data_IF_298879125461
#
_entry.id   IF_298879125461
#
_cell.length_a   1.000
_cell.length_b   1.000
_cell.length_c   1.000
_cell.angle_alpha   90.00
_cell.angle_beta   90.00
_cell.angle_gamma   90.00
#
_symmetry.space_group_name_H-M   'P 1'
#
loop_
_entity.id
_entity.type
_entity.pdbx_description
1 polymer ?
#
# COMPACT_ATOMS: atom_id res chain seq x y z
N UNK A 1 -14.53 -2.03 9.82
CA UNK A 1 -14.55 -3.49 10.53
C UNK A 1 -13.97 -2.83 11.97
N UNK A 2 -14.13 -3.25 12.58
CA UNK A 2 -13.82 -2.93 13.86
C UNK A 2 -12.45 -3.81 14.30
N UNK A 3 -11.32 -3.41 15.44
CA UNK A 3 -10.15 -3.45 15.76
C UNK A 3 -10.13 -4.90 16.40
N UNK A 4 -9.46 -5.66 16.08
CA UNK A 4 -8.97 -6.91 16.90
C UNK A 4 -7.71 -6.72 17.77
N UNK A 5 -7.41 -5.26 17.81
CA UNK A 5 -6.46 -5.05 18.70
C UNK A 5 -6.84 -4.91 20.42
N UNK A 6 -6.12 -5.31 21.52
CA UNK A 6 -6.51 -5.39 23.10
C UNK A 6 -5.92 -3.60 23.08
N UNK A 7 -6.67 -2.79 23.61
CA UNK A 7 -6.80 -1.68 23.80
C UNK A 7 -7.10 -0.68 22.68
N UNK A 8 -7.37 -1.20 21.96
CA UNK A 8 -8.19 -1.07 20.85
C UNK A 8 -10.16 -1.26 21.13
N UNK A 9 -10.61 -1.65 21.84
CA UNK A 9 -12.01 -2.03 21.90
C UNK A 9 -12.82 -1.27 22.02
N UNK A 10 -13.63 -1.60 21.00
CA UNK A 10 -14.73 0.12 20.18
C UNK A 10 -14.37 0.49 19.08
N UNK A 11 -12.82 0.55 19.13
CA UNK A 11 -12.27 1.18 17.94
C UNK A 11 -12.35 0.59 16.78
N UNK A 12 -11.79 1.31 15.49
CA UNK A 12 -11.84 0.76 13.81
C UNK A 12 -10.36 0.12 13.98
N UNK A 13 -10.41 -1.00 12.88
CA UNK A 13 -9.43 -1.40 12.73
C UNK A 13 -8.21 -0.02 11.63
N UNK A 14 -9.14 0.39 10.94
CA UNK A 14 -8.23 2.15 10.39
C UNK A 14 -7.23 2.65 11.83
N UNK A 15 -8.00 2.90 12.99
CA UNK A 15 -7.40 3.56 13.88
C UNK A 15 -6.26 2.76 14.49
N UNK A 16 -6.42 1.23 14.81
CA UNK A 16 -5.62 0.57 15.57
C UNK A 16 -4.46 0.32 14.72
N UNK A 17 -4.30 0.46 12.73
CA UNK A 17 -3.61 0.22 11.91
C UNK A 17 -2.54 1.76 12.14
N UNK A 18 -2.86 2.98 12.07
CA UNK A 18 -2.52 4.27 11.96
C UNK A 18 -1.83 4.59 13.02
N UNK A 19 -2.56 4.04 14.62
CA UNK A 19 -1.79 4.44 15.99
C UNK A 19 -0.44 3.44 15.59
N UNK A 20 -0.25 2.23 15.51
CA UNK A 20 0.77 1.17 15.09
C UNK A 20 1.44 1.74 13.98
N UNK A 21 0.94 1.68 12.95
CA UNK A 21 2.52 1.88 11.64
C UNK A 21 1.88 3.16 10.86
N UNK A 22 1.95 4.42 11.43
CA UNK A 22 1.73 5.34 10.48
C UNK A 22 2.31 5.84 9.53
N UNK A 23 2.19 6.33 8.79
CA UNK A 23 2.87 6.36 7.29
C UNK A 23 4.00 7.46 7.39
N UNK A 24 5.25 7.01 6.68
CA UNK A 24 6.31 8.08 6.58
C UNK A 24 6.34 9.27 5.91
N UNK A 25 5.28 8.75 4.35
CA UNK A 25 5.55 9.42 3.39
C UNK A 25 4.18 10.74 3.35
N UNK A 26 3.24 10.50 4.28
CA UNK A 26 1.85 10.83 3.91
C UNK A 26 1.17 11.25 5.33
N UNK A 27 0.51 12.26 5.63
CA UNK A 27 -0.06 12.64 6.58
C UNK A 27 -0.97 11.82 6.83
N UNK A 28 -1.45 11.73 8.06
CA UNK A 28 -2.98 11.16 8.88
C UNK A 28 -3.23 9.51 8.35
N UNK A 29 -2.69 9.20 7.69
CA UNK A 29 -2.80 7.94 7.29
C UNK A 29 -2.35 6.46 7.94
N UNK A 30 -2.34 4.90 7.77
CA UNK A 30 -1.69 4.16 7.81
C UNK A 30 -0.55 4.09 6.79
N UNK A 31 0.63 3.21 6.74
CA UNK A 31 1.92 3.15 6.37
C UNK A 31 1.31 1.74 5.26
N UNK A 32 0.60 2.60 3.62
CA UNK A 32 0.80 1.27 2.42
C UNK A 32 2.16 0.89 1.92
N UNK A 33 2.54 -0.12 1.78
CA UNK A 33 3.65 -0.28 0.77
C UNK A 33 3.63 -0.42 -0.58
N UNK A 34 4.65 -0.34 -1.55
CA UNK A 34 4.83 -0.23 -2.49
C UNK A 34 4.85 -2.26 -2.80
N UNK A 35 4.23 -2.64 -4.31
CA UNK A 35 4.36 -4.16 -4.72
C UNK A 35 5.82 -3.97 -5.30
N UNK A 36 6.39 -5.28 -5.01
CA UNK A 36 7.32 -5.72 -5.68
C UNK A 36 7.18 -7.29 -6.25
N UNK A 37 7.83 -7.94 -5.78
CA UNK A 37 8.03 -10.04 -5.80
C UNK A 37 7.77 -10.45 -5.01
N UNK A 38 7.35 -11.94 -4.64
CA UNK A 38 7.80 -12.85 -3.37
C UNK A 38 6.18 -13.01 -3.35
N UNK A 39 5.19 -13.18 -4.32
CA UNK A 39 3.99 -13.50 -3.98
C UNK A 39 3.23 -13.97 -5.65
N UNK A 40 2.14 -14.65 -5.82
CA UNK A 40 1.31 -14.78 -7.07
C UNK A 40 1.38 -14.07 -7.80
N UNK A 41 0.80 -12.49 -7.08
CA UNK A 41 0.33 -11.56 -7.64
C UNK A 41 1.50 -10.49 -8.91
N UNK A 42 2.49 -11.29 -8.21
CA UNK A 42 3.74 -10.73 -9.27
C UNK A 42 3.68 -10.51 -10.86
N UNK A 43 2.82 -11.61 -11.67
CA UNK A 43 2.73 -11.52 -12.57
C UNK A 43 1.84 -10.62 -13.20
N UNK A 44 0.34 -10.80 -12.00
CA UNK A 44 -0.51 -9.62 -12.59
C UNK A 44 -0.14 -8.16 -12.46
N UNK A 45 0.59 -7.73 -11.43
CA UNK A 45 0.99 -6.72 -10.95
C UNK A 45 2.03 -5.83 -12.44
N UNK A 46 3.57 -6.65 -12.05
CA UNK A 46 4.81 -6.08 -12.71
C UNK A 46 4.64 -6.57 -14.37
N UNK A 47 3.68 -7.74 -14.74
CA UNK A 47 3.84 -7.75 -16.03
C UNK A 47 2.46 -7.90 -16.96
N UNK A 48 0.87 -7.61 -15.90
CA UNK A 48 0.00 -7.84 -17.31
C UNK A 48 -0.36 -5.98 -16.93
N UNK A 49 0.38 -5.41 -15.91
CA UNK A 49 -0.70 -4.15 -15.76
C UNK A 49 -1.70 -4.02 -14.35
N UNK A 50 -2.43 -5.26 -14.06
CA UNK A 50 -3.53 -5.70 -13.26
C UNK A 50 -3.30 -4.77 -11.89
N UNK A 51 -4.22 -4.13 -11.73
CA UNK A 51 -3.89 -3.27 -10.34
C UNK A 51 -4.45 -4.28 -8.99
N UNK A 52 -3.42 -4.62 -8.57
CA UNK A 52 -3.31 -5.29 -7.54
C UNK A 52 -3.16 -5.58 -6.11
N UNK A 53 -3.72 -5.69 -4.55
CA UNK A 53 -2.94 -6.07 -3.57
C UNK A 53 -3.31 -6.52 -2.44
N UNK A 54 -2.47 -6.43 -1.58
CA UNK A 54 -2.07 -7.37 -0.24
C UNK A 54 -2.33 -7.19 1.12
N UNK A 55 -3.39 -7.95 2.25
CA UNK A 55 -3.41 -7.72 3.22
C UNK A 55 -2.90 -8.56 4.13
N UNK A 56 -2.16 -8.32 5.10
CA UNK A 56 -1.73 -9.35 6.36
C UNK A 56 -1.40 -8.53 7.60
N UNK A 57 -2.09 -9.34 9.10
CA UNK A 57 -1.25 -8.56 10.05
C UNK A 57 -0.06 -9.20 10.02
N UNK A 58 0.63 -8.46 10.66
CA UNK A 58 2.21 -8.45 10.97
C UNK A 58 2.92 -8.23 11.91
N UNK A 59 4.19 -8.70 11.92
CA UNK A 59 5.09 -7.91 13.81
C UNK A 59 5.13 -6.38 13.48
N UNK A 60 5.42 -6.24 14.66
CA UNK A 60 5.95 -4.46 14.97
C UNK A 60 7.38 -4.67 14.61
N UNK A 61 7.54 -3.79 13.43
CA UNK A 61 8.94 -3.16 12.35
C UNK A 61 10.13 -2.29 13.67
N UNK A 62 8.75 -1.63 14.78
CA UNK A 62 10.02 -1.08 15.35
C UNK A 62 10.69 -1.54 16.63
N UNK A 63 10.36 -2.67 16.97
CA UNK A 63 10.71 -3.84 17.70
C UNK A 63 11.58 -4.72 17.30
N UNK A 64 10.47 -5.92 16.63
CA UNK A 64 11.18 -6.84 15.62
C UNK A 64 11.95 -7.07 14.41
N UNK A 65 13.05 -7.51 15.14
CA UNK A 65 14.32 -7.06 13.80
C UNK A 65 14.72 -8.34 13.10
N UNK A 66 13.85 -9.44 13.30
CA UNK A 66 14.00 -10.82 12.21
C UNK A 66 13.12 -10.56 11.12
N UNK A 67 13.60 -11.05 9.82
CA UNK A 67 13.14 -10.68 8.35
C UNK A 67 12.03 -11.87 7.99
N UNK A 68 11.85 -12.87 8.35
CA UNK A 68 9.71 -13.21 8.37
C UNK A 68 9.06 -13.70 9.62
N UNK A 69 9.93 -14.61 9.88
CA UNK A 69 8.73 -15.18 11.23
C UNK A 69 9.44 -16.59 11.44
N UNK A 70 9.72 -16.73 12.80
CA UNK A 70 11.02 -17.58 13.18
C UNK A 70 11.05 -19.16 12.69
N UNK A 71 9.70 -19.63 12.66
CA UNK A 71 9.21 -20.77 11.66
C UNK A 71 8.85 -21.13 10.02
N UNK A 72 9.04 -19.80 9.49
CA UNK A 72 9.13 -19.96 7.61
C UNK A 72 9.83 -21.04 7.19
N UNK A 73 9.00 -21.53 6.41
CA UNK A 73 9.33 -23.15 5.76
C UNK A 73 9.91 -24.51 6.32
N UNK A 74 9.65 -23.74 7.44
CA UNK A 74 9.99 -25.42 8.39
C UNK A 74 8.66 -26.54 8.87
N UNK A 75 9.39 -27.64 9.45
CA UNK A 75 8.00 -28.53 9.91
C UNK A 75 7.45 -28.03 11.46
N UNK A 76 7.94 -26.93 11.34
CA UNK A 76 7.44 -26.12 13.03
C UNK A 76 6.31 -25.37 12.69
N UNK A 77 5.58 -25.09 10.92
CA UNK A 77 4.71 -24.33 10.77
C UNK A 77 3.82 -25.44 11.04
N UNK A 78 3.27 -25.72 12.13
CA UNK A 78 1.91 -26.32 12.38
C UNK A 78 0.59 -25.26 13.24
N UNK A 79 -1.03 -25.95 13.10
CA UNK A 79 -1.65 -25.44 13.49
C UNK A 79 -1.54 -24.94 14.52
N UNK A 80 -0.72 -25.44 15.46
CA UNK A 80 -0.67 -25.77 17.00
C UNK A 80 0.07 -24.48 16.99
N UNK A 81 1.13 -23.80 16.53
CA UNK A 81 1.66 -23.00 16.71
C UNK A 81 0.93 -21.86 16.08
N UNK A 82 0.11 -21.66 14.82
CA UNK A 82 -0.77 -20.32 14.88
C UNK A 82 -1.79 -20.16 16.00
N UNK A 83 -2.65 -21.46 16.59
CA UNK A 83 -3.67 -21.11 17.78
C UNK A 83 -3.06 -20.89 19.15
N UNK A 84 -2.25 -21.40 18.85
CA UNK A 84 -0.97 -21.29 20.81
C UNK A 84 -0.67 -20.14 21.04
N UNK A 85 -0.02 -19.40 19.42
CA UNK A 85 1.00 -18.02 19.63
C UNK A 85 0.74 -16.88 18.69
N UNK A 86 -0.21 -16.97 17.37
CA UNK A 86 -0.20 -16.00 16.94
C UNK A 86 -1.58 -15.24 16.61
N UNK A 87 -2.33 -16.25 16.65
CA UNK A 87 -4.13 -15.69 17.35
C UNK A 87 -5.21 -16.89 17.96
N UNK A 88 -5.01 -16.97 18.82
CA UNK A 88 -5.62 -17.99 19.78
C UNK A 88 -6.94 -17.81 19.23
N UNK A 89 -7.63 -16.72 19.45
CA UNK A 89 -9.18 -16.16 19.23
C UNK A 89 -9.16 -16.49 17.70
N UNK A 90 -8.41 -16.11 16.53
CA UNK A 90 -9.03 -16.12 15.17
C UNK A 90 -9.09 -14.85 14.69
N UNK A 91 -8.87 -13.53 15.67
CA UNK A 91 -9.60 -12.04 16.05
C UNK A 91 -8.71 -11.54 14.40
N UNK A 92 -7.70 -11.67 14.53
CA UNK A 92 -6.74 -11.44 13.73
C UNK A 92 -6.99 -12.05 11.93
N UNK A 93 -6.74 -13.34 12.21
CA UNK A 93 -7.57 -14.09 10.57
C UNK A 93 -8.56 -13.63 10.38
N UNK A 94 -9.89 -13.65 11.28
CA UNK A 94 -11.18 -12.93 10.73
C UNK A 94 -10.96 -11.55 9.75
N UNK A 95 -10.33 -10.86 10.95
CA UNK A 95 -10.07 -8.96 10.61
C UNK A 95 -9.68 -9.32 8.81
N UNK A 96 -8.53 -9.79 8.88
CA UNK A 96 -7.88 -10.13 7.16
C UNK A 96 -8.99 -10.97 6.07
N UNK A 97 -10.04 -11.46 7.11
CA UNK A 97 -10.84 -12.07 5.87
C UNK A 97 -11.75 -10.88 5.64
N UNK A 98 -11.89 -10.44 6.22
CA UNK A 98 -13.24 -9.11 6.21
C UNK A 98 -12.20 -8.36 5.53
N UNK A 99 -11.02 -7.69 5.51
CA UNK A 99 -10.36 -6.36 4.93
C UNK A 99 -10.32 -7.20 3.54
N UNK A 100 -10.01 -8.32 2.83
CA UNK A 100 -9.87 -9.21 1.45
C UNK A 100 -11.17 -9.09 1.02
N UNK A 101 -12.19 -10.38 1.65
CA UNK A 101 -13.44 -9.87 1.20
C UNK A 101 -13.83 -8.86 0.85
N UNK A 102 -14.16 -7.83 1.61
CA UNK A 102 -14.31 -6.08 1.26
C UNK A 102 -14.01 -5.76 0.46
N UNK A 103 -12.50 -5.80 0.40
CA UNK A 103 -11.95 -5.19 -0.89
C UNK A 103 -12.44 -5.65 -2.52
N UNK A 104 -12.38 -7.06 -2.16
CA UNK A 104 -13.18 -7.83 -3.46
C UNK A 104 -14.65 -7.43 -3.78
N UNK A 105 -15.36 -6.98 -2.82
CA UNK A 105 -16.72 -6.81 -2.94
C UNK A 105 -16.73 -5.75 -3.29
N UNK A 106 -16.17 -4.86 -2.70
CA UNK A 106 -16.40 -3.21 -3.55
C UNK A 106 -15.64 -3.08 -5.17
N UNK A 107 -14.93 -3.93 -5.26
CA UNK A 107 -13.99 -3.58 -6.52
C UNK A 107 -15.14 -4.45 -7.71
N UNK A 108 -15.59 -5.42 -7.34
CA UNK A 108 -16.74 -6.34 -8.17
C UNK A 108 -18.00 -5.68 -8.11
N UNK A 109 -18.48 -5.02 -7.16
CA UNK A 109 -19.91 -4.43 -7.04
C UNK A 109 -20.04 -3.19 -6.99
N UNK A 110 -19.19 -2.48 -7.11
CA UNK A 110 -19.37 -0.80 -7.20
C UNK A 110 -19.64 -0.19 -8.64
N UNK A 111 -20.74 0.37 -8.86
CA UNK A 111 -21.39 0.93 -10.37
C UNK A 111 -20.33 1.86 -11.29
N UNK A 112 -19.21 2.44 -10.23
CA UNK A 112 -18.25 3.62 -10.26
C UNK A 112 -16.58 2.38 -9.54
N UNK A 113 -15.98 2.03 -9.89
CA UNK A 113 -14.60 1.40 -9.51
C UNK A 113 -14.11 2.28 -8.43
N UNK A 114 -13.91 1.92 -7.30
CA UNK A 114 -13.21 2.57 -6.30
C UNK A 114 -11.72 3.08 -6.21
N UNK A 115 -11.46 3.42 -7.00
CA UNK A 115 -9.69 3.81 -7.85
C UNK A 115 -9.65 5.52 -7.32
N UNK A 116 -8.80 5.92 -7.26
CA UNK A 116 -8.67 7.26 -7.13
C UNK A 116 -7.05 7.52 -7.77
N UNK A 117 -7.05 7.92 -8.95
CA UNK A 117 -5.79 8.38 -9.76
C UNK A 117 -5.00 9.84 -9.36
N UNK A 118 -6.06 10.65 -8.27
CA UNK A 118 -4.95 11.60 -7.21
C UNK A 118 -4.09 10.95 -6.75
N UNK A 119 -4.38 9.93 -5.90
CA UNK A 119 -3.85 9.03 -5.12
C UNK A 119 -1.87 8.75 -6.07
N UNK A 120 -2.12 7.82 -7.63
CA UNK A 120 -1.36 7.52 -7.64
C UNK A 120 -0.24 9.01 -8.39
N UNK A 121 -1.21 10.35 -9.00
CA UNK A 121 -0.27 11.33 -8.85
C UNK A 121 0.06 11.90 -7.92
N UNK A 122 -0.22 11.77 -7.08
CA UNK A 122 0.78 12.28 -5.25
C UNK A 122 1.84 10.95 -5.78
N UNK A 123 2.23 9.65 -5.71
CA UNK A 123 2.93 8.84 -5.44
C UNK A 123 4.04 8.71 -6.93
N UNK A 124 3.54 9.42 -7.80
CA UNK A 124 4.61 9.96 -8.61
C UNK A 124 5.33 11.13 -8.27
N UNK A 125 4.47 12.17 -8.07
CA UNK A 125 5.42 13.07 -7.53
C UNK A 125 6.48 12.67 -6.62
N UNK A 126 5.90 12.40 -5.57
CA UNK A 126 7.37 11.73 -4.69
C UNK A 126 7.85 11.00 -4.88
N UNK A 127 7.64 10.06 -5.95
CA UNK A 127 8.95 8.78 -6.42
C UNK A 127 9.90 10.08 -7.16
N UNK A 128 9.38 10.95 -7.82
CA UNK A 128 10.19 11.48 -8.56
C UNK A 128 11.05 12.29 -7.91
N UNK A 129 10.54 12.77 -6.96
CA UNK A 129 11.51 13.28 -6.15
C UNK A 129 12.25 12.96 -5.50
N UNK A 130 12.20 11.93 -4.77
CA UNK A 130 12.84 10.55 -4.11
C UNK A 130 14.31 10.37 -4.78
N UNK A 131 13.82 9.77 -7.01
CA UNK A 131 14.86 9.51 -7.67
C UNK A 131 15.77 10.75 -7.73
N UNK A 132 15.11 11.81 -7.98
CA UNK A 132 16.23 13.28 -7.79
C UNK A 132 16.58 13.37 -6.98
N UNK A 133 16.78 13.43 -5.58
CA UNK A 133 16.98 13.77 -4.57
C UNK A 133 18.56 12.58 -4.56
N UNK A 134 18.33 11.56 -4.59
CA UNK A 134 18.93 10.52 -4.80
C UNK A 134 20.39 10.82 -6.13
N UNK A 135 19.96 11.29 -7.33
CA UNK A 135 20.79 12.07 -8.07
C UNK A 135 21.95 12.64 -7.69
N UNK A 136 21.29 13.84 -6.56
CA UNK A 136 22.07 14.85 -6.18
C UNK A 136 23.88 14.50 -5.41
N UNK A 137 23.50 13.05 -5.40
CA UNK A 137 25.33 12.86 -4.66
C UNK A 137 26.08 12.36 -5.90
N UNK A 138 25.40 12.61 -7.45
CA UNK A 138 26.30 13.11 -8.51
C UNK A 138 25.73 14.11 -9.31
N UNK A 139 25.79 15.74 -8.74
CA UNK A 139 25.28 16.67 -9.27
C UNK A 139 26.54 17.02 -10.36
N UNK A 140 28.05 16.96 -10.27
CA UNK A 140 28.80 17.00 -11.45
C UNK A 140 28.79 16.60 -12.45
N UNK A 141 28.48 14.95 -12.39
CA UNK A 141 28.15 14.08 -13.71
C UNK A 141 26.95 14.52 -14.10
N UNK A 142 25.82 14.69 -13.27
CA UNK A 142 24.93 15.27 -14.37
C UNK A 142 25.00 16.98 -15.19
N UNK A 143 26.00 16.90 -15.20
CA UNK A 143 26.18 18.42 -15.73
C UNK A 143 27.27 18.07 -16.87
N UNK A 144 28.01 16.98 -16.36
CA UNK A 144 29.00 16.81 -17.70
C UNK A 144 28.48 16.20 -18.57
N UNK A 145 27.30 14.72 -18.20
CA UNK A 145 26.75 14.57 -19.46
C UNK A 145 25.64 15.14 -19.68
N UNK A 146 25.48 15.93 -19.43
CA UNK A 146 23.76 16.70 -19.48
C UNK A 146 22.32 15.81 -19.36
N UNK A 147 22.98 15.46 -18.57
CA UNK A 147 21.46 14.37 -17.74
C UNK A 147 19.95 15.05 -16.68
N UNK A 148 18.85 15.89 -17.35
CA UNK A 148 18.00 16.39 -17.09
C UNK A 148 16.79 15.45 -16.96
N UNK A 149 16.22 16.32 -15.18
CA UNK A 149 14.92 15.38 -14.79
C UNK A 149 13.66 16.26 -15.35
N UNK A 150 13.97 17.24 -16.16
CA UNK A 150 13.11 18.28 -16.18
C UNK A 150 11.87 17.38 -16.98
N UNK A 151 11.78 16.28 -17.91
CA UNK A 151 11.17 15.65 -18.80
C UNK A 151 10.38 15.11 -17.59
N UNK A 152 10.88 14.43 -16.74
CA UNK A 152 10.21 13.34 -15.89
C UNK A 152 8.89 14.44 -14.85
N UNK A 153 9.68 15.99 -14.51
CA UNK A 153 8.82 15.95 -13.68
C UNK A 153 7.53 16.92 -14.56
N UNK A 154 8.01 17.18 -15.90
CA UNK A 154 6.92 17.77 -16.71
C UNK A 154 5.77 16.43 -16.73
N UNK A 155 6.68 15.20 -17.58
CA UNK A 155 5.35 14.49 -17.13
C UNK A 155 4.39 14.29 -16.15
N UNK A 156 5.30 14.14 -14.80
CA UNK A 156 4.46 13.95 -13.79
C UNK A 156 3.13 15.15 -13.46
N UNK A 157 3.67 16.48 -13.69
CA UNK A 157 3.12 17.32 -13.56
C UNK A 157 1.44 17.39 -14.17
N UNK A 158 1.78 17.20 -15.95
CA UNK A 158 0.80 16.63 -16.85
C UNK A 158 0.00 15.37 -15.89
N UNK A 159 0.70 14.57 -15.71
CA UNK A 159 -0.48 13.38 -14.84
C UNK A 159 -1.47 13.79 -14.08
N UNK A 160 -0.72 14.93 -12.98
CA UNK A 160 -1.10 15.39 -11.97
C UNK A 160 -2.71 16.26 -12.93
N UNK A 161 -2.12 16.76 -13.31
CA UNK A 161 -3.75 17.60 -13.88
C UNK A 161 -4.41 17.24 -14.63
N UNK A 162 -4.16 15.83 -15.36
CA UNK A 162 -5.19 15.14 -16.10
C UNK A 162 -6.12 14.16 -15.00
N UNK A 163 -5.37 13.73 -13.91
CA UNK A 163 -5.63 12.95 -12.62
C UNK A 163 -6.87 14.15 -12.05
N UNK A 164 -7.25 15.12 -11.93
CA UNK A 164 -7.39 16.07 -11.58
C UNK A 164 -8.96 16.32 -12.39
N UNK A 165 -8.74 16.74 -13.36
CA UNK A 165 -9.66 16.68 -14.50
C UNK A 165 -9.88 15.85 -14.86
N UNK A 166 -10.16 14.47 -14.67
CA UNK A 166 -10.70 13.33 -14.97
C UNK A 166 -11.47 13.10 -13.36
N UNK A 167 -11.16 13.15 -12.12
CA UNK A 167 -12.17 13.38 -11.18
C UNK A 167 -12.85 14.26 -11.15
N UNK A 168 -13.20 15.85 -11.57
CA UNK A 168 -13.75 16.68 -11.88
C UNK A 168 -15.00 16.13 -12.83
N UNK A 169 -15.06 15.16 -13.78
CA UNK A 169 -15.49 14.94 -14.81
C UNK A 169 -16.12 13.67 -13.92
N UNK A 170 -16.01 12.86 -13.44
CA UNK A 170 -15.81 11.49 -12.34
C UNK A 170 -17.36 12.01 -12.08
N UNK A 171 -17.02 13.05 -11.19
CA UNK A 171 -18.06 13.86 -10.07
C UNK A 171 -19.22 14.50 -11.11
N UNK A 172 -19.52 14.27 -12.44
CA UNK A 172 -20.44 14.50 -12.56
C UNK A 172 -21.44 13.91 -13.89
N UNK A 173 -20.94 12.52 -13.60
CA UNK A 173 -21.72 11.75 -14.06
C UNK A 173 -23.03 11.03 -13.42
N UNK A 174 -24.12 11.23 -14.34
CA UNK A 174 -25.40 10.46 -13.75
C UNK A 174 -25.24 8.76 -13.97
N UNK A 175 -25.29 8.83 -11.97
CA UNK A 175 -24.93 7.04 -12.01
C UNK A 175 -26.61 6.50 -11.72
N UNK A 176 -27.59 7.16 -12.41
CA UNK A 176 -29.30 6.91 -12.12
C UNK A 176 -29.60 6.10 -13.65
#
# INVERSE_FOLDING_TARGET
IPSPDEGFEGKSLYESWYKKNPSAEYKEVPRINKLGSGNDFEVFFQRLGIASGRARYSKNWSVEKYSSYPVYHSVYETYEIVERFYDPSFKNHLTVAQVRGGLVFELANSVLLPFDCRDYASALSNYAHIIYNMSRNHEEELAIYNVSFDALFSAVKNFTEVADSFHDRLQQIDIN
#
